data_IF_795595624470
#
_entry.id   IF_795595624470
#
_cell.length_a   1.000
_cell.length_b   1.000
_cell.length_c   1.000
_cell.angle_alpha   90.00
_cell.angle_beta   90.00
_cell.angle_gamma   90.00
#
_symmetry.space_group_name_H-M   'P 1'
#
loop_
_entity.id
_entity.type
_entity.pdbx_description
1 polymer ?
#
# COMPACT_ATOMS: atom_id res chain seq x y z
N UNK A 1 -14.38 -7.25 58.01
CA UNK A 1 -16.06 -8.33 57.54
C UNK A 1 -16.64 -7.46 56.76
N UNK A 2 -16.35 -7.48 55.29
CA UNK A 2 -17.16 -8.47 54.49
C UNK A 2 -19.01 -8.68 55.01
N UNK A 3 -19.25 -7.75 53.66
CA UNK A 3 -19.77 -7.80 52.50
C UNK A 3 -20.86 -7.84 51.66
N UNK A 4 -20.99 -7.26 50.27
CA UNK A 4 -21.38 -8.01 49.31
C UNK A 4 -23.51 -7.51 48.99
N UNK A 5 -23.36 -6.64 47.65
CA UNK A 5 -24.55 -6.67 47.03
C UNK A 5 -24.75 -5.77 45.93
N UNK A 6 -24.29 -5.61 45.28
CA UNK A 6 -24.85 -6.20 43.59
C UNK A 6 -26.03 -5.21 43.17
N UNK A 7 -26.37 -4.62 41.93
CA UNK A 7 -26.66 -4.41 40.52
C UNK A 7 -26.05 -3.71 39.37
N UNK A 8 -25.37 -4.76 38.70
CA UNK A 8 -26.00 -5.47 37.70
C UNK A 8 -25.81 -4.25 36.05
N UNK A 9 -24.99 -4.44 35.29
CA UNK A 9 -25.13 -4.25 34.20
C UNK A 9 -26.32 -3.17 33.14
N UNK A 10 -25.42 -2.74 32.25
CA UNK A 10 -25.30 -3.10 30.99
C UNK A 10 -24.01 -1.83 30.08
N UNK A 11 -22.88 -2.76 30.03
CA UNK A 11 -22.08 -2.35 29.32
C UNK A 11 -22.33 -2.38 28.11
N UNK A 12 -22.19 -2.01 26.89
CA UNK A 12 -22.25 -2.41 25.27
C UNK A 12 -21.25 -3.05 24.78
N UNK A 13 -20.92 -4.17 25.10
CA UNK A 13 -19.76 -5.13 24.56
C UNK A 13 -19.98 -4.98 23.02
N UNK A 14 -19.68 -4.10 22.23
CA UNK A 14 -19.29 -4.32 21.13
C UNK A 14 -18.66 -5.37 20.63
N UNK A 15 -18.86 -6.53 20.52
CA UNK A 15 -18.12 -8.14 20.44
C UNK A 15 -17.70 -8.10 18.77
N UNK A 16 -16.71 -7.81 18.48
CA UNK A 16 -15.65 -7.88 17.61
C UNK A 16 -15.33 -9.61 17.33
N UNK A 17 -16.48 -9.57 16.20
CA UNK A 17 -15.80 -11.68 15.59
C UNK A 17 -14.76 -10.93 15.20
N UNK A 18 -13.66 -11.37 15.72
CA UNK A 18 -12.06 -11.24 15.26
C UNK A 18 -11.83 -12.84 14.54
N UNK A 19 -12.37 -12.99 13.41
CA UNK A 19 -12.31 -14.17 12.50
C UNK A 19 -10.96 -14.59 12.72
N UNK A 20 -10.68 -15.91 13.30
CA UNK A 20 -9.20 -16.75 12.98
C UNK A 20 -8.72 -17.08 11.76
N UNK A 21 -8.29 -16.02 10.82
CA UNK A 21 -7.54 -16.41 9.88
C UNK A 21 -6.03 -17.19 10.19
N UNK A 22 -6.47 -18.43 9.99
CA UNK A 22 -5.42 -19.36 10.18
C UNK A 22 -4.54 -19.68 9.27
N UNK A 23 -3.67 -18.72 9.60
CA UNK A 23 -2.29 -19.48 8.41
C UNK A 23 -2.38 -19.07 6.92
N UNK A 24 -2.13 -17.67 7.29
CA UNK A 24 -1.74 -16.71 5.41
C UNK A 24 -0.90 -15.74 5.39
N UNK A 25 -0.04 -16.47 5.62
CA UNK A 25 1.70 -15.67 5.09
C UNK A 25 1.59 -14.92 3.95
N UNK A 26 0.20 -14.18 3.75
CA UNK A 26 0.53 -12.87 2.44
C UNK A 26 0.28 -11.66 3.04
N UNK A 27 1.58 -10.83 2.59
CA UNK A 27 1.69 -9.63 3.29
C UNK A 27 0.19 -8.70 2.71
N UNK A 28 -0.29 -8.25 4.13
CA UNK A 28 -1.32 -7.22 4.12
C UNK A 28 -0.99 -5.94 4.08
N UNK A 29 -0.22 -5.48 4.43
CA UNK A 29 0.02 -3.71 4.94
C UNK A 29 1.54 -3.64 4.08
N UNK A 30 1.91 -2.62 3.44
CA UNK A 30 2.74 -1.94 2.74
C UNK A 30 2.81 -0.81 2.87
N UNK A 31 3.96 -0.21 3.27
CA UNK A 31 4.34 1.16 3.98
C UNK A 31 5.08 1.61 2.13
N UNK A 32 5.04 2.79 1.75
CA UNK A 32 5.47 3.18 0.56
C UNK A 32 6.53 4.49 1.07
N UNK A 33 7.65 4.77 0.78
CA UNK A 33 8.90 5.27 0.99
C UNK A 33 9.28 6.09 0.24
N UNK A 34 9.83 7.17 -0.46
CA UNK A 34 10.46 7.94 -1.06
C UNK A 34 11.87 8.42 -0.85
N UNK A 35 12.60 8.35 -1.78
CA UNK A 35 14.07 9.39 -1.66
C UNK A 35 14.28 10.05 -2.96
N UNK A 36 14.85 10.75 -3.27
CA UNK A 36 15.75 11.56 -4.26
C UNK A 36 15.19 10.63 -5.83
N UNK A 37 15.70 9.54 -5.83
CA UNK A 37 15.84 8.36 -6.82
C UNK A 37 14.88 7.18 -6.88
N UNK A 38 14.37 6.64 -5.69
CA UNK A 38 13.71 5.55 -5.48
C UNK A 38 12.45 5.61 -4.83
N UNK A 39 11.64 4.67 -5.39
CA UNK A 39 10.65 4.57 -4.32
C UNK A 39 10.56 2.95 -3.75
N UNK A 40 10.61 2.52 -2.46
CA UNK A 40 10.59 1.81 -1.34
C UNK A 40 9.13 1.20 -1.15
N UNK A 41 8.57 0.08 -1.08
CA UNK A 41 7.70 -0.74 -1.20
C UNK A 41 7.97 -1.58 0.34
N UNK A 42 7.34 -1.71 1.32
CA UNK A 42 7.55 -2.28 2.82
C UNK A 42 6.72 -2.74 3.11
N UNK A 43 6.44 -3.95 2.64
CA UNK A 43 5.37 -5.61 2.83
C UNK A 43 5.78 -6.17 4.04
N UNK A 44 4.57 -6.37 4.76
CA UNK A 44 4.26 -7.21 6.09
C UNK A 44 3.58 -8.28 5.98
N UNK A 45 3.21 -9.18 6.57
CA UNK A 45 2.52 -9.61 6.69
C UNK A 45 1.46 -9.73 8.38
N UNK A 46 0.30 -10.17 8.52
CA UNK A 46 -0.58 -9.60 10.02
C UNK A 46 0.32 -10.08 11.29
N UNK A 47 0.95 -11.31 11.21
CA UNK A 47 1.95 -11.84 12.53
C UNK A 47 2.91 -10.97 12.49
N UNK A 48 3.55 -9.73 11.86
CA UNK A 48 4.69 -8.97 12.03
C UNK A 48 5.98 -10.61 12.20
N UNK A 49 5.95 -11.24 10.81
CA UNK A 49 7.20 -12.55 11.04
C UNK A 49 7.51 -12.59 9.98
N UNK A 50 7.41 -11.72 8.59
CA UNK A 50 7.59 -11.60 7.34
C UNK A 50 7.70 -10.09 6.53
N UNK A 51 8.64 -9.73 6.03
CA UNK A 51 8.71 -8.45 5.65
C UNK A 51 9.75 -8.85 4.21
N UNK A 52 8.88 -8.07 3.38
CA UNK A 52 9.57 -7.88 2.21
C UNK A 52 9.64 -6.58 1.37
N UNK A 53 10.56 -6.59 0.33
CA UNK A 53 10.86 -5.11 0.22
C UNK A 53 10.78 -5.46 -1.13
N UNK A 54 10.09 -4.08 -2.14
CA UNK A 54 10.27 -3.67 -3.34
C UNK A 54 10.58 -2.40 -3.77
N UNK A 55 11.54 -2.35 -4.91
CA UNK A 55 12.42 -0.95 -4.71
C UNK A 55 11.42 -0.94 -6.43
N UNK A 56 11.78 0.61 -6.82
CA UNK A 56 10.85 1.21 -8.05
C UNK A 56 12.06 2.58 -8.13
N UNK A 57 12.47 2.37 -9.43
CA UNK A 57 13.33 3.07 -9.51
C UNK A 57 12.75 4.95 -10.58
N UNK A 58 12.88 5.90 -10.18
CA UNK A 58 13.07 6.68 -10.53
C UNK A 58 13.40 7.36 -11.76
N UNK A 59 14.43 6.97 -12.18
CA UNK A 59 15.46 7.65 -13.07
C UNK A 59 15.39 7.20 -14.42
N UNK A 60 14.56 6.92 -14.89
CA UNK A 60 14.03 6.47 -16.78
C UNK A 60 12.38 7.31 -17.22
N UNK A 61 12.71 8.31 -18.21
CA UNK A 61 11.55 8.37 -18.44
C UNK A 61 10.75 7.92 -19.71
N UNK A 62 11.27 6.57 -19.62
CA UNK A 62 10.88 5.64 -20.80
C UNK A 62 10.31 4.03 -20.16
N UNK A 63 10.25 3.82 -19.21
CA UNK A 63 10.20 2.65 -18.29
C UNK A 63 10.45 2.63 -16.88
N UNK A 64 9.47 1.62 -16.47
CA UNK A 64 8.90 1.80 -14.80
C UNK A 64 10.26 0.74 -14.74
N UNK A 65 11.24 1.00 -13.72
CA UNK A 65 12.29 -0.17 -13.07
C UNK A 65 11.25 -0.69 -12.05
N UNK A 66 11.63 -1.62 -11.35
CA UNK A 66 10.81 -2.34 -10.76
C UNK A 66 11.92 -3.55 -10.54
N UNK A 67 12.31 -3.23 -9.39
CA UNK A 67 13.39 -4.43 -8.50
C UNK A 67 12.50 -5.19 -7.22
N UNK A 68 12.02 -6.78 -7.55
CA UNK A 68 11.97 -7.35 -6.32
C UNK A 68 13.20 -7.81 -5.31
N UNK A 69 13.24 -7.71 -4.06
CA UNK A 69 14.02 -8.00 -3.29
C UNK A 69 13.89 -9.38 -3.17
N UNK A 70 14.62 -10.64 -3.46
CA UNK A 70 14.28 -11.75 -2.80
C UNK A 70 14.02 -12.08 -1.93
N UNK A 71 14.79 -11.86 -0.90
CA UNK A 71 15.26 -12.15 0.42
C UNK A 71 14.02 -11.75 1.20
N UNK A 72 13.34 -12.52 2.57
CA UNK A 72 12.61 -12.22 3.49
C UNK A 72 13.59 -11.98 4.91
N UNK A 73 12.68 -10.73 5.05
CA UNK A 73 13.37 -10.29 6.63
C UNK A 73 12.85 -10.69 7.69
N UNK A 74 13.02 -10.55 8.29
CA UNK A 74 12.59 -10.12 9.85
C UNK A 74 12.98 -8.30 10.56
N UNK A 75 11.57 -8.04 11.34
CA UNK A 75 11.55 -6.56 11.62
C UNK A 75 12.51 -5.68 11.56
N UNK A 76 13.84 -6.25 13.05
CA UNK A 76 14.91 -5.83 12.95
C UNK A 76 16.08 -5.45 11.44
N UNK A 77 16.10 -6.46 11.30
CA UNK A 77 16.82 -6.16 10.15
C UNK A 77 16.32 -5.17 8.41
N UNK A 78 14.44 -5.45 8.99
CA UNK A 78 13.68 -4.41 7.79
C UNK A 78 14.45 -3.25 8.41
N UNK A 79 14.28 -3.05 9.65
CA UNK A 79 14.68 -1.41 10.19
C UNK A 79 16.02 -1.06 10.17
N UNK A 80 16.88 -2.26 10.25
CA UNK A 80 18.60 -1.34 9.82
C UNK A 80 18.82 -1.42 8.50
N UNK A 81 17.89 -1.81 7.61
CA UNK A 81 17.57 -1.98 5.93
C UNK A 81 16.99 -0.07 5.77
N UNK A 82 16.36 -0.01 5.98
CA UNK A 82 15.70 1.52 6.01
C UNK A 82 16.50 2.59 6.59
N UNK A 83 17.27 2.50 7.91
CA UNK A 83 17.59 3.23 8.02
C UNK A 83 19.28 3.36 7.40
N UNK A 84 19.53 2.35 6.58
CA UNK A 84 21.25 2.30 6.09
C UNK A 84 20.84 3.28 4.82
N UNK A 85 19.91 3.09 4.23
CA UNK A 85 18.80 3.18 3.10
C UNK A 85 18.57 5.19 2.95
N UNK A 86 18.44 5.63 4.47
CA UNK A 86 18.43 6.89 5.03
C UNK A 86 19.09 7.23 5.06
N UNK A 87 20.24 7.03 5.64
CA UNK A 87 22.33 7.35 5.65
C UNK A 87 22.55 7.90 4.41
N UNK A 88 22.42 6.65 3.66
CA UNK A 88 22.89 6.77 2.31
C UNK A 88 22.03 7.99 1.09
N UNK A 89 20.83 8.72 1.61
CA UNK A 89 20.40 9.58 0.33
C UNK A 89 20.24 10.77 1.55
N UNK A 90 21.08 11.21 2.75
CA UNK A 90 20.65 11.90 3.54
C UNK A 90 21.27 13.11 2.98
N UNK A 91 22.06 13.48 2.12
CA UNK A 91 22.22 14.25 1.13
C UNK A 91 21.17 14.94 0.21
N UNK A 92 20.14 14.20 -0.12
CA UNK A 92 19.08 14.33 -1.02
C UNK A 92 18.09 14.50 -0.51
N UNK A 93 17.92 14.81 1.10
CA UNK A 93 16.86 14.60 1.76
C UNK A 93 16.52 13.02 2.62
N UNK A 94 16.74 12.18 2.17
CA UNK A 94 17.04 11.14 3.28
C UNK A 94 15.94 9.86 2.72
N UNK A 95 15.13 9.16 3.39
CA UNK A 95 14.19 8.47 3.31
C UNK A 95 12.50 9.00 4.00
N UNK A 96 11.52 9.25 3.17
CA UNK A 96 10.37 9.92 3.43
C UNK A 96 9.95 8.92 3.98
N UNK A 97 9.17 8.56 4.66
CA UNK A 97 7.18 8.28 4.35
C UNK A 97 6.85 8.50 3.68
N UNK A 98 5.91 8.18 2.75
CA UNK A 98 4.54 8.44 1.53
C UNK A 98 3.29 8.43 2.15
N UNK A 99 3.42 7.25 2.44
CA UNK A 99 2.07 6.77 2.81
C UNK A 99 1.46 5.38 3.17
N UNK A 100 0.41 4.23 3.68
CA UNK A 100 0.55 3.28 3.73
C UNK A 100 -0.63 2.90 3.25
N UNK A 101 -0.33 1.90 1.90
CA UNK A 101 -1.49 1.59 1.43
C UNK A 101 -1.46 -0.67 1.30
N UNK A 102 -2.25 -0.92 0.54
CA UNK A 102 -3.29 -2.10 1.04
C UNK A 102 -2.87 -2.73 -0.70
N UNK A 103 -2.15 -2.14 -1.43
CA UNK A 103 -1.36 -2.95 -2.68
C UNK A 103 -1.43 -1.75 -3.81
N UNK A 104 -0.76 -1.84 -4.53
CA UNK A 104 -0.46 -1.18 -6.15
C UNK A 104 -1.07 -1.78 -7.00
N UNK A 105 -2.42 -1.04 -7.81
CA UNK A 105 -3.09 -0.97 -8.61
C UNK A 105 -2.33 -1.90 -10.10
N UNK A 106 -1.75 -0.73 -10.60
CA UNK A 106 -0.70 -0.55 -11.91
C UNK A 106 0.00 0.81 -11.58
N UNK A 107 1.11 0.58 -13.21
CA UNK A 107 1.74 1.73 -13.49
C UNK A 107 1.08 2.50 -14.75
N UNK A 108 0.82 3.62 -15.23
CA UNK A 108 -0.12 4.19 -15.89
C UNK A 108 0.99 5.49 -16.36
N UNK A 109 0.98 5.67 -17.96
CA UNK A 109 2.22 6.54 -18.32
C UNK A 109 1.00 7.50 -19.50
N UNK A 110 0.93 8.53 -19.01
CA UNK A 110 0.47 9.40 -19.57
C UNK A 110 1.17 10.51 -20.88
N UNK A 111 1.15 11.24 -21.33
CA UNK A 111 1.47 12.40 -22.33
C UNK A 111 3.02 13.25 -21.32
N UNK A 112 2.95 12.58 -19.96
CA UNK A 112 4.67 13.36 -18.81
C UNK A 112 4.50 12.23 -18.44
N UNK A 113 4.79 12.27 -17.08
CA UNK A 113 5.69 11.13 -16.21
C UNK A 113 4.78 9.90 -15.79
N UNK A 114 5.56 8.95 -15.86
CA UNK A 114 5.00 8.07 -15.19
C UNK A 114 3.71 7.83 -13.74
N UNK A 115 2.85 7.54 -13.80
CA UNK A 115 2.04 7.38 -12.54
C UNK A 115 1.69 5.87 -11.72
N UNK A 116 2.03 5.80 -10.49
CA UNK A 116 1.89 4.48 -9.76
C UNK A 116 0.14 4.82 -9.07
N UNK A 117 -0.77 3.78 -9.07
CA UNK A 117 -1.98 3.88 -9.02
C UNK A 117 -1.61 2.89 -7.25
N UNK A 118 -1.88 3.46 -6.37
CA UNK A 118 -2.10 2.41 -5.34
C UNK A 118 -3.37 2.75 -4.58
N UNK A 119 -3.98 1.87 -3.71
CA UNK A 119 -4.91 1.33 -2.98
C UNK A 119 -4.46 1.98 -1.41
N UNK A 120 -5.21 2.92 -1.33
CA UNK A 120 -5.03 3.57 0.01
C UNK A 120 -6.04 3.61 2.11
N UNK A 121 -7.22 2.96 0.84
CA UNK A 121 -8.38 2.66 1.69
C UNK A 121 -9.05 1.42 1.16
N UNK A 122 -9.56 0.49 1.97
CA UNK A 122 -10.27 -0.49 1.71
C UNK A 122 -11.02 -0.88 2.46
N UNK A 123 -12.05 -1.49 2.17
CA UNK A 123 -13.40 -1.96 3.00
C UNK A 123 -13.58 -3.13 2.98
N UNK A 124 -13.80 -4.28 4.04
CA UNK A 124 -14.11 -5.38 4.12
C UNK A 124 -15.89 -5.47 4.10
N UNK A 125 -15.69 -6.13 2.74
CA UNK A 125 -17.56 -6.42 2.29
C UNK A 125 -17.72 -7.38 2.45
N UNK A 126 -16.93 -8.87 2.71
CA UNK A 126 -17.54 -10.36 3.13
C UNK A 126 -16.49 -11.03 3.33
N UNK A 127 -16.18 -12.53 3.04
CA UNK A 127 -15.38 -13.82 3.21
C UNK A 127 -15.95 -14.99 2.23
N UNK A 128 -14.65 -14.89 1.46
CA UNK A 128 -15.60 -16.80 0.89
C UNK A 128 -14.54 -17.23 1.02
N UNK A 129 -14.80 -18.63 1.64
CA UNK A 129 -13.69 -19.80 2.49
C UNK A 129 -12.72 -19.33 3.36
N UNK A 130 -13.67 -18.47 4.23
CA UNK A 130 -12.21 -17.76 5.73
C UNK A 130 -11.53 -16.64 5.19
N UNK A 131 -11.38 -16.48 3.64
CA UNK A 131 -10.68 -15.32 3.28
C UNK A 131 -11.19 -13.99 3.13
N UNK A 132 -10.74 -12.98 3.34
CA UNK A 132 -11.82 -11.61 3.73
C UNK A 132 -11.60 -10.56 2.17
N UNK A 133 -12.79 -10.64 1.96
CA UNK A 133 -13.35 -10.12 0.86
C UNK A 133 -12.99 -8.15 0.57
N UNK A 134 -12.36 -7.42 -0.08
CA UNK A 134 -12.12 -6.01 0.18
C UNK A 134 -12.52 -5.27 -1.17
N UNK A 135 -13.62 -4.09 -0.75
CA UNK A 135 -13.93 -2.96 -1.90
C UNK A 135 -12.69 -2.16 -1.94
N UNK A 136 -12.37 -1.39 -2.76
CA UNK A 136 -11.09 -0.64 -2.68
C UNK A 136 -12.46 1.14 -2.38
N UNK A 137 -11.94 1.53 -1.19
CA UNK A 137 -12.50 2.69 -0.58
C UNK A 137 -11.95 3.64 -1.10
N UNK A 138 -10.53 3.99 -1.53
CA UNK A 138 -9.85 5.12 -2.10
C UNK A 138 -8.44 4.60 -2.96
N UNK A 139 -7.70 4.94 -3.52
CA UNK A 139 -6.85 4.80 -4.31
C UNK A 139 -6.34 6.10 -4.80
N UNK A 140 -5.32 6.28 -4.67
CA UNK A 140 -4.15 7.83 -4.83
C UNK A 140 -3.06 7.16 -6.46
N UNK A 141 -3.01 8.24 -6.81
CA UNK A 141 -2.12 8.43 -8.10
C UNK A 141 -0.99 9.29 -7.82
N UNK A 142 0.29 8.57 -7.28
CA UNK A 142 1.72 9.04 -7.08
C UNK A 142 2.26 9.60 -8.29
N UNK A 143 3.05 10.21 -8.61
CA UNK A 143 4.15 10.10 -9.95
C UNK A 143 5.21 10.21 -9.48
N UNK A 144 5.87 9.17 -10.69
CA UNK A 144 7.37 8.45 -10.28
C UNK A 144 8.52 9.33 -10.31
N UNK A 145 8.53 9.90 -11.47
CA UNK A 145 9.37 10.61 -11.94
C UNK A 145 10.32 12.19 -11.60
N UNK A 146 10.75 12.23 -11.51
CA UNK A 146 11.41 13.91 -10.87
C UNK A 146 11.36 14.64 -11.91
N UNK A 147 10.77 16.08 -11.09
CA UNK A 147 10.55 17.04 -12.13
C UNK A 147 11.48 17.74 -12.88
N UNK A 148 13.01 17.10 -13.54
CA UNK A 148 13.81 17.65 -14.18
C UNK A 148 13.62 17.50 -15.99
N UNK A 149 12.60 17.01 -16.54
CA UNK A 149 11.79 17.23 -17.31
C UNK A 149 10.49 17.25 -17.38
N UNK A 150 10.31 18.31 -16.32
CA UNK A 150 9.25 19.49 -17.00
C UNK A 150 9.02 20.18 -18.03
N UNK A 151 8.97 19.60 -19.08
CA UNK A 151 8.43 20.08 -20.43
C UNK A 151 7.72 21.10 -19.92
N UNK A 152 7.29 22.37 -20.45
CA UNK A 152 6.73 23.43 -19.98
C UNK A 152 4.87 23.48 -20.29
N UNK A 153 4.32 21.69 -20.89
CA UNK A 153 3.01 21.63 -20.93
C UNK A 153 2.47 21.06 -19.81
N UNK A 154 3.16 20.31 -18.78
CA UNK A 154 2.30 19.83 -17.64
C UNK A 154 2.00 19.86 -16.63
N UNK A 155 2.68 21.69 -15.99
CA UNK A 155 1.77 22.23 -14.82
C UNK A 155 0.99 23.29 -15.46
N UNK A 156 0.53 22.83 -15.98
CA UNK A 156 -0.94 23.97 -16.17
C UNK A 156 -2.03 23.31 -14.82
N UNK A 157 -2.55 24.16 -13.87
CA UNK A 157 -2.97 23.79 -13.06
C UNK A 157 -4.85 23.60 -13.32
N UNK A 158 -4.97 22.46 -14.59
CA UNK A 158 -5.96 22.53 -15.27
C UNK A 158 -6.14 20.73 -15.47
N UNK A 159 -6.12 19.92 -14.69
CA UNK A 159 -6.24 18.57 -14.70
C UNK A 159 -7.18 17.74 -13.45
N UNK A 160 -8.28 18.71 -14.11
CA UNK A 160 -10.02 18.51 -13.55
C UNK A 160 -10.77 18.19 -15.09
N UNK A 161 -9.54 17.27 -15.81
CA UNK A 161 -9.61 16.95 -17.12
C UNK A 161 -10.32 15.20 -17.35
N UNK A 162 -11.71 15.24 -16.78
CA UNK A 162 -12.30 13.61 -17.41
C UNK A 162 -11.58 12.39 -16.94
N UNK A 163 -11.64 12.05 -15.63
CA UNK A 163 -12.22 10.80 -15.38
C UNK A 163 -13.10 10.11 -16.08
N UNK A 164 -13.54 9.08 -17.40
CA UNK A 164 -14.07 8.69 -17.82
C UNK A 164 -14.48 7.53 -16.74
N UNK A 165 -15.05 7.64 -15.82
CA UNK A 165 -15.85 6.69 -14.40
C UNK A 165 -16.99 6.25 -15.98
N UNK A 166 -16.78 5.50 -17.02
CA UNK A 166 -17.85 5.08 -16.95
C UNK A 166 -18.61 4.31 -16.43
N UNK A 167 -20.08 5.32 -16.19
CA UNK A 167 -20.92 4.15 -14.76
C UNK A 167 -21.37 2.92 -15.75
N UNK A 168 -20.60 2.16 -15.88
CA UNK A 168 -21.62 1.07 -16.58
C UNK A 168 -21.97 0.35 -14.97
N UNK A 169 -22.83 0.27 -14.72
CA UNK A 169 -23.73 -0.61 -13.72
C UNK A 169 -24.06 -1.78 -14.66
N UNK A 170 -22.85 -2.18 -14.39
CA UNK A 170 -23.34 -4.03 -14.19
C UNK A 170 -21.89 -4.84 -13.78
N UNK A 171 -22.80 -5.13 -12.77
CA UNK A 171 -21.65 -6.03 -12.03
C UNK A 171 -19.88 -6.32 -12.74
N UNK A 172 -18.79 -5.44 -11.69
CA UNK A 172 -18.15 -5.77 -12.02
C UNK A 172 -17.49 -6.33 -10.27
N UNK A 173 -18.35 -7.35 -9.92
CA UNK A 173 -17.51 -8.53 -8.96
C UNK A 173 -16.23 -8.60 -9.61
N UNK A 174 -14.78 -7.49 -9.29
CA UNK A 174 -13.40 -8.21 -9.44
C UNK A 174 -13.08 -8.84 -8.06
N UNK A 175 -13.40 -10.19 -8.49
CA UNK A 175 -12.29 -11.33 -7.82
C UNK A 175 -11.14 -10.76 -8.05
N UNK A 176 -10.43 -10.22 -6.91
CA UNK A 176 -9.26 -10.64 -7.21
C UNK A 176 -8.66 -11.81 -6.52
N UNK A 177 -8.63 -12.86 -7.61
CA UNK A 177 -7.57 -14.22 -7.63
C UNK A 177 -6.33 -13.39 -6.98
N UNK A 178 -5.97 -13.52 -6.16
CA UNK A 178 -4.42 -13.33 -5.18
C UNK A 178 -3.85 -14.77 -5.69
N UNK A 179 -3.37 -14.90 -6.54
CA UNK A 179 -2.41 -16.03 -7.34
C UNK A 179 -1.53 -16.06 -6.23
N UNK A 180 -1.46 -17.45 -5.24
CA UNK A 180 -0.46 -18.00 -4.51
C UNK A 180 0.67 -17.77 -5.36
N UNK A 181 2.05 -16.71 -5.09
CA UNK A 181 3.12 -17.54 -5.69
C UNK A 181 3.77 -18.50 -5.06
N UNK A 182 4.10 -19.28 -5.88
CA UNK A 182 5.16 -20.90 -5.50
C UNK A 182 6.13 -20.36 -5.82
#
# INVERSE_FOLDING_TARGET
>A
MIGIGDDMETDKQDRINEDVDSSSNYLQIFRLYETHSNFYIIGRDKSRTSWRVLKIGRSEPSEVNILEDPMTYAEHQCNELLKRIDEENVQTGGLKFVTTCYGIIGFIKFLGPHYMLIITKRRKIGAICGRAIYSIAKSEMIPISHSHVQSNMAFTKNENRSFVYLPCKSDLSTVLLKKPMR
#
